data_IF_554418765026
#
_entry.id   IF_554418765026
#
_cell.length_a   1.000
_cell.length_b   1.000
_cell.length_c   1.000
_cell.angle_alpha   90.00
_cell.angle_beta   90.00
_cell.angle_gamma   90.00
#
_symmetry.space_group_name_H-M   'P 1'
#
loop_
_entity.id
_entity.type
_entity.pdbx_description
1 polymer ?
#
# COMPACT_ATOMS: atom_id res chain seq x y z
N UNK A 1 5.22 -14.82 53.53
CA UNK A 1 6.38 -14.20 52.61
C UNK A 1 7.02 -15.18 51.46
N UNK A 2 6.50 -14.60 50.21
CA UNK A 2 6.94 -14.11 48.90
C UNK A 2 8.08 -14.93 48.04
N UNK A 3 7.83 -14.85 47.38
CA UNK A 3 7.57 -14.85 46.26
C UNK A 3 7.72 -15.36 44.44
N UNK A 4 7.13 -15.85 43.98
CA UNK A 4 6.93 -15.54 42.52
C UNK A 4 8.10 -17.01 42.02
N UNK A 5 8.22 -17.49 40.98
CA UNK A 5 8.18 -17.18 39.27
C UNK A 5 7.04 -18.72 38.95
N UNK A 6 6.19 -18.33 38.56
CA UNK A 6 5.98 -18.76 37.79
C UNK A 6 6.55 -18.51 36.26
N UNK A 7 6.81 -19.82 35.59
CA UNK A 7 7.41 -19.57 34.38
C UNK A 7 6.20 -19.61 33.41
N UNK A 8 5.73 -18.32 33.05
CA UNK A 8 5.15 -18.43 31.37
C UNK A 8 5.87 -19.54 30.92
N UNK A 9 5.47 -20.97 29.83
CA UNK A 9 5.92 -21.26 28.66
C UNK A 9 5.02 -20.96 28.01
N UNK A 10 5.39 -19.76 27.65
CA UNK A 10 5.42 -19.38 26.06
C UNK A 10 5.48 -20.81 25.02
N UNK A 11 4.43 -21.71 24.86
CA UNK A 11 4.91 -22.30 23.45
C UNK A 11 5.11 -21.50 22.07
N UNK A 12 5.57 -21.02 21.73
CA UNK A 12 5.72 -20.52 20.28
C UNK A 12 5.22 -21.94 19.61
N UNK A 13 4.46 -21.93 19.34
CA UNK A 13 3.88 -23.16 18.07
C UNK A 13 3.97 -23.02 17.13
N UNK A 14 5.50 -22.84 16.17
CA UNK A 14 5.24 -23.24 14.81
C UNK A 14 4.54 -24.01 14.28
N UNK A 15 3.19 -23.33 14.32
CA UNK A 15 2.37 -24.11 13.09
C UNK A 15 2.18 -23.84 12.19
N UNK A 16 3.04 -24.51 10.99
CA UNK A 16 2.20 -24.47 9.69
C UNK A 16 1.17 -24.62 9.72
N UNK A 17 0.10 -24.40 9.14
CA UNK A 17 -1.54 -24.02 9.19
C UNK A 17 -1.51 -23.55 7.90
N UNK A 18 -2.17 -24.26 7.09
CA UNK A 18 -3.63 -24.07 6.47
C UNK A 18 -4.32 -24.42 7.32
N UNK A 19 -5.25 -24.09 7.70
CA UNK A 19 -6.59 -24.11 8.23
C UNK A 19 -6.90 -24.09 9.81
N UNK A 20 -7.73 -23.58 10.52
CA UNK A 20 -8.34 -23.71 11.79
C UNK A 20 -9.46 -23.65 11.57
N UNK A 21 -10.15 -24.57 11.65
CA UNK A 21 -11.38 -25.14 12.63
C UNK A 21 -11.47 -25.51 13.88
N UNK A 22 -12.24 -25.02 14.71
CA UNK A 22 -12.77 -25.35 15.72
C UNK A 22 -13.69 -26.30 15.78
N UNK A 23 -14.52 -26.80 16.40
CA UNK A 23 -15.59 -27.69 16.94
C UNK A 23 -15.79 -27.68 18.54
N UNK A 24 -17.10 -27.00 18.45
CA UNK A 24 -17.43 -26.84 20.35
C UNK A 24 -18.30 -28.14 20.42
N UNK A 25 -18.29 -29.02 21.64
CA UNK A 25 -19.77 -29.19 21.75
C UNK A 25 -20.02 -29.56 23.09
N UNK A 26 -21.55 -28.59 22.87
CA UNK A 26 -22.15 -28.32 23.93
C UNK A 26 -22.76 -29.64 24.90
N UNK A 27 -23.51 -29.40 25.81
CA UNK A 27 -24.60 -30.75 26.45
C UNK A 27 -26.44 -30.55 25.28
N UNK A 28 -26.44 -32.33 25.47
CA UNK A 28 -27.61 -32.22 24.30
C UNK A 28 -27.08 -32.44 23.13
N UNK A 29 -25.66 -32.62 22.28
CA UNK A 29 -25.20 -33.07 21.47
C UNK A 29 -25.34 -31.74 20.60
N UNK A 30 -25.52 -30.44 21.01
CA UNK A 30 -25.22 -29.54 20.16
C UNK A 30 -23.85 -29.20 19.49
N UNK A 31 -23.67 -29.23 18.21
CA UNK A 31 -22.54 -28.52 17.76
C UNK A 31 -22.35 -27.76 17.66
N UNK A 32 -20.89 -26.88 17.29
CA UNK A 32 -20.88 -25.75 16.61
C UNK A 32 -19.69 -25.46 16.31
N UNK A 33 -18.99 -25.55 14.81
CA UNK A 33 -18.60 -25.82 14.10
C UNK A 33 -17.76 -24.28 13.42
N UNK A 34 -16.54 -23.87 13.19
CA UNK A 34 -16.51 -22.87 12.65
C UNK A 34 -14.93 -22.79 12.09
N UNK A 35 -14.75 -22.14 11.57
CA UNK A 35 -13.38 -22.15 10.51
C UNK A 35 -12.98 -20.29 9.96
N UNK A 36 -11.82 -20.19 10.26
CA UNK A 36 -11.55 -19.03 9.55
C UNK A 36 -10.13 -18.92 8.55
N UNK A 37 -10.25 -18.13 7.48
CA UNK A 37 -9.16 -18.12 6.49
C UNK A 37 -9.04 -16.46 6.05
N UNK A 38 -8.33 -16.08 5.63
CA UNK A 38 -7.58 -15.13 5.03
C UNK A 38 -7.44 -15.29 3.46
N UNK A 39 -8.08 -14.82 2.12
CA UNK A 39 -8.22 -14.46 1.04
C UNK A 39 -7.24 -13.92 0.44
N UNK A 40 -6.29 -13.61 -0.72
CA UNK A 40 -4.85 -12.76 -0.86
C UNK A 40 -5.39 -12.14 -2.35
N UNK A 41 -5.46 -10.64 -2.77
CA UNK A 41 -6.08 -10.56 -3.97
C UNK A 41 -4.47 -9.40 -3.77
N UNK A 42 -3.86 -9.78 -5.44
CA UNK A 42 -3.41 -8.53 -6.10
C UNK A 42 -3.78 -7.90 -7.51
N UNK A 43 -3.56 -6.69 -7.84
CA UNK A 43 -3.58 -6.28 -9.47
C UNK A 43 -2.77 -6.20 -10.33
N UNK A 44 -3.81 -6.89 -11.48
CA UNK A 44 -3.10 -7.32 -12.39
C UNK A 44 -3.06 -5.68 -13.33
N UNK A 45 -2.10 -5.43 -13.88
CA UNK A 45 -2.38 -4.09 -14.05
C UNK A 45 -2.04 -3.59 -16.26
N UNK A 46 -2.75 -3.16 -16.85
CA UNK A 46 -2.55 -3.00 -18.00
C UNK A 46 -2.72 -1.86 -18.73
N UNK A 47 -1.20 -1.11 -19.19
CA UNK A 47 -1.21 0.19 -18.99
C UNK A 47 -1.12 0.28 -21.09
N UNK A 48 -2.20 0.90 -21.90
CA UNK A 48 -1.71 0.90 -23.43
C UNK A 48 -1.00 1.55 -23.87
N UNK A 49 -0.17 1.40 -24.89
CA UNK A 49 0.14 2.55 -25.75
C UNK A 49 -0.31 3.91 -25.79
N UNK A 50 0.41 5.00 -25.62
CA UNK A 50 -0.35 6.29 -25.64
C UNK A 50 -1.48 6.98 -27.15
N UNK A 51 -3.19 6.88 -26.61
CA UNK A 51 -3.36 6.19 -27.73
C UNK A 51 -3.88 7.97 -28.65
N UNK A 52 -4.44 8.36 -29.61
CA UNK A 52 -4.63 9.15 -30.43
C UNK A 52 -5.22 10.27 -29.48
N UNK A 53 -5.75 10.62 -28.31
CA UNK A 53 -6.08 11.52 -27.80
C UNK A 53 -5.11 11.59 -26.77
N UNK A 54 -3.88 11.05 -26.36
CA UNK A 54 -2.68 11.56 -25.83
C UNK A 54 -2.44 11.43 -24.46
N UNK A 55 -3.62 10.21 -24.28
CA UNK A 55 -3.29 9.22 -22.28
C UNK A 55 -3.44 8.04 -22.87
N UNK A 56 -2.49 7.20 -21.93
CA UNK A 56 -2.75 5.80 -21.66
C UNK A 56 -3.93 5.03 -21.34
N UNK A 57 -4.67 4.47 -21.87
CA UNK A 57 -5.52 4.20 -20.68
C UNK A 57 -5.24 2.90 -19.96
N UNK A 58 -6.06 2.22 -18.71
CA UNK A 58 -5.49 2.35 -17.73
C UNK A 58 -7.04 0.70 -16.77
N UNK A 59 -6.30 -0.15 -17.27
CA UNK A 59 -7.13 -1.43 -16.48
C UNK A 59 -6.45 -1.97 -15.87
N UNK A 60 -7.39 -1.97 -14.52
CA UNK A 60 -6.90 -3.20 -13.47
C UNK A 60 -8.11 -3.95 -13.11
N UNK A 61 -7.33 -4.91 -13.13
CA UNK A 61 -8.06 -5.99 -12.51
C UNK A 61 -7.77 -6.80 -11.22
N UNK A 62 -8.39 -7.22 -9.73
CA UNK A 62 -7.87 -7.89 -8.87
C UNK A 62 -7.90 -9.09 -8.98
N UNK A 63 -7.11 -10.22 -8.94
CA UNK A 63 -7.29 -11.51 -9.36
C UNK A 63 -7.12 -12.40 -7.88
N UNK A 64 -7.27 -13.32 -7.18
CA UNK A 64 -7.07 -14.15 -5.96
C UNK A 64 -5.43 -14.79 -6.32
N UNK A 65 -4.54 -14.72 -5.27
CA UNK A 65 -3.46 -15.25 -5.77
C UNK A 65 -3.05 -16.16 -4.59
N UNK A 66 -4.00 -16.52 -3.76
CA UNK A 66 -3.49 -17.21 -2.78
C UNK A 66 -4.41 -17.51 -1.32
N UNK A 67 -4.53 -17.89 -0.60
CA UNK A 67 -5.60 -18.30 0.77
C UNK A 67 -4.00 -18.27 1.95
N UNK A 68 -4.49 -17.77 2.93
CA UNK A 68 -3.53 -17.98 4.65
C UNK A 68 -2.45 -17.19 4.75
N UNK A 69 -1.83 -16.59 5.46
CA UNK A 69 -0.67 -16.07 6.17
C UNK A 69 0.82 -15.95 5.43
N UNK A 70 0.85 -16.82 4.49
CA UNK A 70 2.30 -16.99 4.56
C UNK A 70 3.08 -16.63 3.36
N UNK A 71 2.13 -16.24 2.64
CA UNK A 71 1.56 -14.93 1.24
C UNK A 71 1.59 -13.72 1.53
N UNK A 72 0.97 -12.96 2.86
CA UNK A 72 0.81 -12.13 2.73
C UNK A 72 2.47 -11.26 3.44
N UNK A 73 2.07 -9.77 2.45
CA UNK A 73 3.27 -8.58 2.45
C UNK A 73 2.21 -7.70 3.49
N UNK A 74 2.96 -7.04 3.44
CA UNK A 74 2.36 -5.27 4.49
C UNK A 74 1.67 -4.67 2.93
N UNK A 75 0.75 -3.95 3.21
CA UNK A 75 -0.19 -3.67 1.85
C UNK A 75 -1.34 -4.51 1.41
N UNK A 76 -1.27 -5.86 1.12
CA UNK A 76 -1.86 -7.10 0.58
C UNK A 76 -3.80 -6.42 0.48
N UNK A 77 -4.17 -6.39 -0.72
CA UNK A 77 -5.78 -6.43 -0.29
C UNK A 77 -6.29 -8.05 0.22
N UNK A 78 -6.78 -8.15 1.13
CA UNK A 78 -7.41 -9.10 1.81
C UNK A 78 -8.45 -9.44 2.31
N UNK A 79 -9.14 -10.57 1.82
CA UNK A 79 -10.10 -10.60 2.76
C UNK A 79 -10.66 -11.65 3.90
N UNK A 80 -10.73 -11.43 5.03
CA UNK A 80 -10.96 -11.86 6.38
C UNK A 80 -12.01 -12.84 6.42
N UNK A 81 -12.08 -13.96 5.76
CA UNK A 81 -13.48 -15.04 6.33
C UNK A 81 -13.46 -15.49 6.94
N UNK A 82 -14.66 -15.79 7.85
CA UNK A 82 -15.31 -16.72 8.91
C UNK A 82 -16.49 -17.59 8.33
N UNK A 83 -16.82 -18.98 9.06
CA UNK A 83 -17.51 -19.50 8.85
C UNK A 83 -18.27 -20.10 10.05
N UNK A 84 -19.25 -20.58 10.28
CA UNK A 84 -20.38 -21.22 11.33
C UNK A 84 -20.52 -22.33 10.69
N UNK A 85 -21.20 -23.30 11.90
CA UNK A 85 -22.04 -23.79 11.12
C UNK A 85 -22.77 -24.28 12.23
N UNK A 86 -23.69 -24.84 12.60
CA UNK A 86 -24.53 -25.45 13.99
C UNK A 86 -25.32 -26.70 13.47
N UNK A 87 -25.51 -27.17 14.83
CA UNK A 87 -26.57 -28.42 14.49
C UNK A 87 -26.94 -28.96 15.63
N UNK A 88 -27.84 -29.62 16.31
CA UNK A 88 -28.66 -29.88 17.30
C UNK A 88 -29.26 -28.41 17.97
N UNK A 89 -29.10 -27.33 17.17
CA UNK A 89 -29.97 -26.02 17.56
C UNK A 89 -30.77 -25.89 17.11
N UNK A 90 -31.73 -24.94 17.17
CA UNK A 90 -32.44 -23.75 16.69
C UNK A 90 -31.48 -23.06 16.31
N UNK A 91 -32.48 -22.16 14.93
CA UNK A 91 -31.76 -21.18 14.22
C UNK A 91 -31.83 -19.97 14.75
N UNK A 92 -30.82 -19.00 14.45
CA UNK A 92 -31.13 -17.46 14.75
C UNK A 92 -31.06 -16.47 14.02
N UNK A 93 -31.55 -15.41 14.19
CA UNK A 93 -31.38 -13.97 13.57
C UNK A 93 -29.83 -13.89 14.19
N UNK A 94 -28.85 -13.60 14.08
CA UNK A 94 -27.25 -13.24 14.30
C UNK A 94 -26.46 -12.03 13.36
N UNK A 95 -25.95 -11.08 14.13
CA UNK A 95 -24.97 -10.34 13.26
C UNK A 95 -23.14 -10.91 13.80
N UNK A 96 -22.52 -11.38 12.36
CA UNK A 96 -21.33 -11.21 12.50
C UNK A 96 -19.98 -10.83 13.25
N UNK A 97 -19.39 -10.86 13.98
CA UNK A 97 -18.22 -9.77 14.04
C UNK A 97 -16.81 -10.39 13.50
N UNK A 98 -16.17 -9.02 13.09
CA UNK A 98 -14.51 -9.53 12.70
C UNK A 98 -13.80 -8.41 13.85
N UNK A 99 -13.04 -9.14 14.65
CA UNK A 99 -11.97 -7.64 15.28
C UNK A 99 -10.77 -8.01 14.91
N UNK A 100 -10.07 -7.37 14.47
CA UNK A 100 -8.51 -7.30 14.51
C UNK A 100 -7.95 -6.24 15.52
N UNK A 101 -6.97 -6.77 16.31
CA UNK A 101 -6.54 -6.08 17.37
C UNK A 101 -6.98 -5.10 18.26
N UNK A 102 -8.34 -5.58 18.64
CA UNK A 102 -9.14 -5.03 19.29
C UNK A 102 -9.77 -4.02 18.70
N UNK A 103 -9.99 -4.01 17.22
CA UNK A 103 -10.83 -2.81 16.43
C UNK A 103 -11.93 -3.63 15.64
N UNK A 104 -13.13 -3.47 15.41
CA UNK A 104 -14.23 -4.12 14.52
C UNK A 104 -14.32 -3.35 13.12
N UNK A 105 -13.73 -4.70 12.31
CA UNK A 105 -13.88 -4.50 11.15
C UNK A 105 -15.39 -4.59 10.44
N UNK A 106 -15.47 -3.45 9.34
CA UNK A 106 -16.74 -3.27 8.49
C UNK A 106 -16.94 -4.41 7.53
N UNK A 107 -17.80 -4.68 7.17
CA UNK A 107 -17.78 -5.92 5.82
C UNK A 107 -18.29 -5.12 4.47
N UNK A 108 -18.48 -3.85 5.02
CA UNK A 108 -19.16 -2.99 4.06
C UNK A 108 -18.16 -1.72 3.70
N UNK A 109 -17.04 -1.46 4.29
CA UNK A 109 -15.97 -0.09 4.40
C UNK A 109 -16.36 0.83 3.55
N UNK A 110 -17.19 1.20 4.19
CA UNK A 110 -17.93 2.61 2.95
C UNK A 110 -16.94 3.92 3.25
N UNK A 111 -16.00 3.76 3.81
CA UNK A 111 -14.59 5.03 4.18
C UNK A 111 -13.50 4.28 3.61
N UNK A 112 -14.15 3.52 2.52
CA UNK A 112 -12.59 2.96 2.03
C UNK A 112 -11.49 2.71 2.93
N UNK A 113 -11.65 2.70 3.71
CA UNK A 113 -10.05 2.49 5.12
C UNK A 113 -9.38 0.87 4.46
N UNK A 114 -9.92 -0.04 3.57
CA UNK A 114 -9.38 -1.02 3.35
C UNK A 114 -9.34 -1.42 1.68
N UNK A 115 -10.75 -1.22 1.27
CA UNK A 115 -11.18 -1.29 -0.10
C UNK A 115 -10.50 -0.39 -0.82
N UNK A 116 -9.90 -0.55 -1.93
CA UNK A 116 -9.49 0.71 -3.38
C UNK A 116 -10.29 1.81 -3.22
N UNK A 117 -11.28 1.61 -3.51
CA UNK A 117 -12.91 2.11 -3.85
C UNK A 117 -13.72 1.77 -3.34
N UNK A 118 -15.16 2.17 -3.57
CA UNK A 118 -16.68 1.66 -2.85
C UNK A 118 -17.09 0.21 -3.14
N UNK A 119 -17.48 -0.03 -2.71
CA UNK A 119 -17.90 -1.69 -2.77
C UNK A 119 -18.46 -1.72 -4.07
N UNK A 120 -18.79 -1.12 -4.71
CA UNK A 120 -19.64 -1.00 -6.12
C UNK A 120 -18.67 -1.61 -7.09
N UNK A 121 -17.67 -0.75 -7.11
CA UNK A 121 -16.26 -0.22 -8.33
C UNK A 121 -15.57 -1.29 -7.76
N UNK A 122 -15.55 -1.41 -6.37
CA UNK A 122 -14.21 -2.69 -6.39
C UNK A 122 -14.98 -3.90 -6.81
N UNK A 123 -15.85 -4.30 -6.36
CA UNK A 123 -16.37 -5.87 -6.99
C UNK A 123 -16.52 -5.93 -8.65
N UNK A 124 -16.43 -4.67 -9.23
CA UNK A 124 -16.68 -4.51 -10.94
C UNK A 124 -14.61 -4.77 -11.09
N UNK A 125 -14.12 -4.75 -10.62
CA UNK A 125 -12.33 -4.65 -11.02
C UNK A 125 -12.02 -5.81 -10.21
N UNK A 126 -13.08 -7.18 -9.86
CA UNK A 126 -13.29 -8.23 -9.61
C UNK A 126 -12.56 -8.72 -8.08
N UNK A 127 -12.94 -7.85 -7.06
CA UNK A 127 -12.74 -8.17 -5.53
C UNK A 127 -14.25 -8.61 -5.00
N UNK A 128 -14.03 -9.67 -4.04
CA UNK A 128 -15.37 -10.56 -3.39
C UNK A 128 -15.99 -8.91 -3.26
N UNK A 129 -17.87 -9.70 -3.61
CA UNK A 129 -18.85 -8.71 -3.15
C UNK A 129 -18.98 -8.33 -1.80
N UNK A 130 -19.06 -7.26 -1.02
CA UNK A 130 -19.33 -6.98 -0.03
C UNK A 130 -20.98 -7.54 0.65
N UNK A 131 -20.95 -8.52 1.43
CA UNK A 131 -22.37 -8.92 2.02
C UNK A 131 -22.57 -8.60 2.95
N UNK A 132 -23.30 -8.50 3.80
CA UNK A 132 -23.95 -8.48 4.96
C UNK A 132 -23.66 -9.28 5.94
N UNK A 133 -23.12 -8.60 7.25
CA UNK A 133 -22.38 -9.45 8.24
C UNK A 133 -23.80 -9.92 9.28
N UNK A 134 -24.84 -9.63 8.87
CA UNK A 134 -26.05 -10.18 9.07
C UNK A 134 -26.86 -11.04 8.18
N UNK A 135 -27.26 -12.21 9.21
CA UNK A 135 -27.91 -13.64 8.31
C UNK A 135 -28.69 -14.44 9.49
N UNK A 136 -29.87 -15.44 8.86
CA UNK A 136 -30.63 -15.89 9.86
C UNK A 136 -29.92 -17.44 9.50
N UNK A 137 -29.30 -17.54 10.72
CA UNK A 137 -28.15 -19.07 11.10
C UNK A 137 -29.09 -20.18 11.00
N UNK A 138 -29.24 -20.58 9.97
CA UNK A 138 -29.93 -21.88 10.03
C UNK A 138 -29.35 -22.77 10.21
N UNK A 139 -29.81 -24.16 10.99
CA UNK A 139 -29.40 -25.61 11.74
C UNK A 139 -28.88 -26.53 10.01
N UNK A 140 -27.69 -27.26 10.24
CA UNK A 140 -27.10 -27.98 9.34
C UNK A 140 -26.90 -27.15 8.11
N UNK A 141 -26.53 -25.88 8.08
CA UNK A 141 -25.90 -24.73 6.83
C UNK A 141 -24.57 -23.99 7.06
N UNK A 142 -23.89 -24.04 5.97
CA UNK A 142 -22.70 -23.44 6.61
C UNK A 142 -22.21 -21.95 5.73
N UNK A 143 -22.72 -21.10 6.96
CA UNK A 143 -23.56 -19.58 6.72
C UNK A 143 -21.54 -18.74 7.12
N UNK A 144 -21.32 -18.24 5.75
CA UNK A 144 -19.96 -17.39 5.55
C UNK A 144 -20.23 -16.13 5.18
N UNK A 145 -19.11 -15.37 6.00
CA UNK A 145 -18.94 -14.01 6.55
C UNK A 145 -17.45 -13.48 5.67
N UNK A 146 -17.54 -12.24 5.27
CA UNK A 146 -16.08 -11.82 4.70
C UNK A 146 -15.81 -10.41 4.75
N UNK A 147 -14.78 -9.73 5.13
CA UNK A 147 -14.24 -8.40 5.51
C UNK A 147 -12.93 -8.11 4.87
N UNK A 148 -13.22 -6.90 3.94
CA UNK A 148 -12.33 -6.54 3.32
C UNK A 148 -10.91 -5.92 4.69
N UNK A 149 -9.22 -6.28 4.37
CA UNK A 149 -8.41 -5.78 5.54
C UNK A 149 -7.16 -5.68 5.02
N UNK A 150 -6.08 -4.89 5.48
CA UNK A 150 -4.86 -4.35 4.45
C UNK A 150 -4.00 -4.76 6.29
N UNK A 151 -2.84 -5.38 6.11
CA UNK A 151 -2.18 -4.96 7.34
C UNK A 151 -0.93 -4.36 7.06
N UNK A 152 -1.03 -3.06 8.17
CA UNK A 152 0.18 -2.21 8.13
C UNK A 152 1.12 -2.03 8.55
N UNK A 153 1.39 -3.47 9.26
CA UNK A 153 3.09 -3.75 9.77
C UNK A 153 3.25 -4.87 9.88
N UNK A 154 4.28 -5.71 10.35
CA UNK A 154 4.81 -6.48 10.61
C UNK A 154 4.79 -6.74 12.13
N UNK A 155 4.61 -8.21 12.26
CA UNK A 155 4.54 -8.71 13.87
C UNK A 155 3.23 -9.37 14.20
N UNK A 156 2.79 -9.45 15.59
CA UNK A 156 2.27 -10.01 15.88
C UNK A 156 0.19 -8.89 15.73
N UNK A 157 -0.58 -10.27 15.22
CA UNK A 157 -1.71 -9.55 15.06
C UNK A 157 -2.93 -10.69 16.23
N UNK A 158 -3.85 -10.26 16.62
CA UNK A 158 -4.91 -11.27 17.26
C UNK A 158 -6.24 -10.75 16.33
N UNK A 159 -6.79 -12.23 15.66
CA UNK A 159 -8.37 -11.90 15.18
C UNK A 159 -8.86 -12.52 16.11
N UNK A 160 -10.34 -11.95 15.89
CA UNK A 160 -11.51 -12.85 16.93
C UNK A 160 -12.98 -12.15 15.94
N UNK A 161 -13.14 -13.55 15.87
CA UNK A 161 -14.62 -13.55 14.93
C UNK A 161 -15.63 -14.50 15.93
N UNK A 162 -17.16 -14.08 15.82
CA UNK A 162 -17.91 -14.58 16.42
C UNK A 162 -19.15 -14.25 15.69
N UNK A 163 -20.50 -15.23 16.02
CA UNK A 163 -21.69 -14.30 15.83
C UNK A 163 -22.67 -14.41 17.09
N UNK A 164 -23.10 -12.81 17.02
CA UNK A 164 -24.27 -12.24 18.42
C UNK A 164 -25.49 -12.64 18.13
N UNK A 165 -26.44 -13.11 18.67
CA UNK A 165 -27.91 -13.12 18.58
C UNK A 165 -28.37 -11.94 18.83
N UNK A 166 -30.11 -11.55 18.42
CA UNK A 166 -30.28 -10.56 19.04
C UNK A 166 -30.44 -10.16 20.52
N UNK A 167 -30.36 -11.43 21.43
CA UNK A 167 -30.84 -11.29 22.76
C UNK A 167 -28.99 -10.74 23.29
N UNK A 168 -28.26 -10.92 22.30
CA UNK A 168 -26.70 -10.44 23.37
C UNK A 168 -25.68 -11.83 22.96
N UNK A 169 -26.62 -13.31 23.48
CA UNK A 169 -25.61 -14.17 23.38
C UNK A 169 -24.71 -14.48 21.82
N UNK A 170 -23.16 -14.73 22.17
CA UNK A 170 -22.33 -15.02 21.42
C UNK A 170 -22.05 -16.44 21.20
N UNK A 171 -21.71 -16.96 19.84
CA UNK A 171 -21.62 -18.43 19.36
C UNK A 171 -20.29 -18.39 18.58
N UNK A 172 -19.88 -19.56 18.51
CA UNK A 172 -18.97 -19.68 17.55
C UNK A 172 -17.13 -18.97 17.77
N UNK A 173 -17.28 -18.38 18.50
CA UNK A 173 -15.75 -17.40 19.14
C UNK A 173 -14.81 -18.54 18.59
N UNK A 174 -13.86 -17.55 18.13
CA UNK A 174 -12.68 -17.94 17.68
C UNK A 174 -11.87 -16.72 17.63
N UNK A 175 -10.68 -17.31 18.96
CA UNK A 175 -9.73 -16.30 18.81
C UNK A 175 -8.82 -16.74 18.34
N UNK A 176 -7.29 -15.79 17.60
CA UNK A 176 -6.51 -16.54 16.78
C UNK A 176 -5.50 -15.67 17.23
N UNK A 177 -3.84 -16.23 17.48
CA UNK A 177 -2.84 -15.04 17.18
C UNK A 177 -2.33 -15.54 16.02
N UNK A 178 -1.18 -14.46 15.33
CA UNK A 178 -0.93 -14.71 14.73
C UNK A 178 0.48 -13.78 14.04
N UNK A 179 1.17 -14.13 13.24
CA UNK A 179 2.09 -13.21 12.84
C UNK A 179 2.53 -12.69 11.92
N UNK A 180 2.53 -11.57 11.00
CA UNK A 180 3.06 -11.08 10.03
C UNK A 180 4.54 -11.26 9.89
N UNK A 181 5.28 -12.03 9.19
CA UNK A 181 6.23 -12.25 9.71
C UNK A 181 7.56 -12.06 8.15
N UNK A 182 8.14 -10.83 8.14
CA UNK A 182 9.16 -11.01 7.45
C UNK A 182 10.59 -12.03 6.92
N UNK A 183 10.25 -12.32 5.90
CA UNK A 183 11.56 -13.42 5.28
C UNK A 183 12.37 -12.69 4.83
N UNK A 184 13.65 -12.78 4.90
CA UNK A 184 14.92 -12.22 4.32
C UNK A 184 14.86 -12.92 2.91
N UNK A 185 15.35 -11.83 1.91
CA UNK A 185 15.10 -11.80 0.79
C UNK A 185 16.53 -11.82 0.19
N UNK A 186 16.80 -13.05 -1.04
CA UNK A 186 18.33 -12.90 -1.65
C UNK A 186 18.14 -11.81 -2.35
N UNK A 187 17.70 -10.86 -2.62
CA UNK A 187 17.31 -9.76 -3.54
C UNK A 187 16.81 -8.49 -2.82
N UNK A 188 18.04 -7.50 -3.02
CA UNK A 188 18.34 -6.35 -2.48
C UNK A 188 17.57 -5.42 -3.38
N UNK A 189 16.30 -5.44 -3.77
CA UNK A 189 15.08 -4.72 -4.37
C UNK A 189 14.11 -4.03 -3.45
N UNK A 190 13.92 -3.13 -3.27
CA UNK A 190 12.75 -2.63 -2.37
C UNK A 190 11.90 -1.31 -2.97
N UNK A 191 10.58 -1.40 -2.55
CA UNK A 191 9.42 -0.63 -2.98
C UNK A 191 8.51 0.00 -1.73
N UNK A 192 8.70 1.08 -1.47
CA UNK A 192 7.46 1.78 -0.58
C UNK A 192 6.51 2.51 -1.64
N UNK A 193 5.83 1.98 -1.92
CA UNK A 193 4.18 2.39 -2.23
C UNK A 193 3.11 3.51 -1.03
N UNK A 194 3.01 4.92 -1.24
CA UNK A 194 2.20 5.34 -0.26
C UNK A 194 0.90 6.10 -1.31
N UNK A 195 -0.14 5.31 -1.55
CA UNK A 195 -1.47 5.76 -2.22
C UNK A 195 -2.66 6.42 -1.18
N UNK A 196 -2.79 7.66 -0.91
CA UNK A 196 -3.89 8.03 -0.17
C UNK A 196 -5.20 8.71 -1.08
N UNK A 197 -6.49 8.18 -1.15
CA UNK A 197 -7.71 8.55 -1.79
C UNK A 197 -8.20 8.55 -0.72
N UNK A 198 -8.71 9.78 0.55
CA UNK A 198 -9.42 9.70 0.81
C UNK A 198 -11.15 10.47 1.12
N UNK A 199 -12.07 9.66 1.40
CA UNK A 199 -13.78 9.69 0.91
C UNK A 199 -13.90 10.78 0.51
N UNK A 200 -14.76 11.43 -0.20
CA UNK A 200 -14.76 12.94 -0.46
C UNK A 200 -13.90 14.11 -0.98
N UNK A 201 -13.19 13.45 -0.43
CA UNK A 201 -12.00 14.10 -2.13
C UNK A 201 -11.03 13.28 -2.87
N UNK A 202 -11.24 12.63 -3.04
CA UNK A 202 -10.71 11.49 -4.29
C UNK A 202 -10.00 12.03 -5.44
N UNK A 203 -8.84 11.44 -5.28
CA UNK A 203 -8.12 11.52 -6.78
C UNK A 203 -7.52 10.55 -7.44
N UNK A 204 -8.03 9.41 -7.56
CA UNK A 204 -8.40 8.27 -7.70
C UNK A 204 -6.73 7.89 -7.17
N UNK A 205 -6.09 8.14 -6.49
CA UNK A 205 -4.56 7.32 -5.89
C UNK A 205 -4.34 6.13 -5.98
N UNK A 206 -5.41 5.39 -5.89
CA UNK A 206 -5.59 4.09 -5.03
C UNK A 206 -5.19 3.07 -6.62
N UNK A 207 -5.41 3.55 -7.76
CA UNK A 207 -5.06 3.39 -9.33
C UNK A 207 -3.35 3.73 -9.12
N UNK A 208 -2.98 4.39 -8.85
CA UNK A 208 -1.79 4.64 -9.12
C UNK A 208 -0.78 3.75 -7.50
N UNK A 209 -1.37 3.29 -6.77
CA UNK A 209 -0.98 2.47 -5.82
C UNK A 209 -0.87 1.24 -6.59
N UNK A 210 -1.48 0.60 -7.23
CA UNK A 210 -2.21 -0.48 -7.93
C UNK A 210 -0.99 -0.87 -9.31
N UNK A 211 -0.66 0.44 -10.19
CA UNK A 211 -0.13 0.26 -11.05
C UNK A 211 1.28 0.10 -10.32
N UNK A 212 2.06 1.18 -9.69
CA UNK A 212 3.51 0.59 -9.06
C UNK A 212 3.58 -0.57 -8.56
N UNK A 213 2.07 -1.17 -7.96
CA UNK A 213 2.45 -2.37 -7.19
C UNK A 213 2.83 -3.76 -8.44
N UNK A 214 1.76 -3.29 -8.78
CA UNK A 214 2.08 -4.30 -10.19
C UNK A 214 3.27 -4.50 -11.05
N UNK A 215 3.23 -3.44 -11.54
CA UNK A 215 5.03 -2.89 -12.46
C UNK A 215 6.43 -3.40 -11.05
N UNK A 216 6.47 -3.12 -9.79
CA UNK A 216 7.38 -3.68 -9.23
C UNK A 216 7.29 -4.98 -8.84
N UNK A 217 5.97 -6.02 -8.70
CA UNK A 217 6.09 -7.07 -8.41
C UNK A 217 5.74 -8.32 -9.24
N UNK A 218 5.46 -7.61 -10.17
CA UNK A 218 5.01 -8.17 -11.66
C UNK A 218 6.12 -8.27 -12.67
N UNK A 219 5.84 -7.09 -13.19
CA UNK A 219 6.82 -6.83 -14.34
C UNK A 219 8.76 -6.84 -13.97
N UNK A 220 8.82 -6.06 -12.70
CA UNK A 220 10.53 -6.31 -12.16
C UNK A 220 10.41 -7.35 -11.48
N UNK A 221 9.38 -7.69 -11.16
CA UNK A 221 9.74 -9.03 -9.88
C UNK A 221 10.64 -8.62 -8.46
N UNK A 222 10.19 -7.46 -8.32
CA UNK A 222 10.54 -6.80 -7.21
C UNK A 222 10.22 -8.16 -5.74
N UNK A 223 10.74 -8.66 -4.30
CA UNK A 223 10.72 -9.70 -3.79
C UNK A 223 9.03 -9.36 -2.89
N UNK A 224 7.87 -9.33 -3.66
CA UNK A 224 6.72 -9.13 -2.96
C UNK A 224 6.94 -8.81 -1.17
N UNK A 225 8.15 -9.74 -0.28
CA UNK A 225 7.78 -8.77 1.47
C UNK A 225 8.80 -7.89 1.18
N UNK A 226 10.05 -7.15 0.21
CA UNK A 226 10.26 -6.21 0.47
C UNK A 226 9.88 -5.11 -0.19
N UNK A 227 8.54 -5.57 -0.72
CA UNK A 227 7.61 -3.80 -1.42
C UNK A 227 6.90 -3.49 -0.09
N UNK A 228 6.60 -2.49 0.73
CA UNK A 228 5.47 -1.87 1.42
C UNK A 228 4.82 -1.10 0.69
N UNK A 229 2.98 -1.49 1.03
CA UNK A 229 2.44 -0.65 0.40
C UNK A 229 1.08 0.10 1.43
N UNK A 230 1.35 0.69 1.62
CA UNK A 230 0.43 2.06 2.32
C UNK A 230 -0.61 2.81 1.92
N UNK A 231 -1.97 2.02 1.80
CA UNK A 231 -3.34 3.08 1.38
C UNK A 231 -4.40 3.33 2.30
N UNK A 232 -4.92 4.55 2.02
CA UNK A 232 -5.81 5.03 3.05
C UNK A 232 -5.66 4.89 4.41
N UNK A 233 -6.28 4.15 5.12
CA UNK A 233 -6.30 3.65 6.64
C UNK A 233 -5.11 3.17 7.01
N UNK A 234 -4.06 1.98 6.16
CA UNK A 234 -2.85 1.86 6.35
C UNK A 234 -1.59 3.12 6.51
N UNK A 235 -2.05 3.96 5.54
CA UNK A 235 -1.27 5.23 5.45
C UNK A 235 -1.28 6.23 6.56
N UNK A 236 -1.83 5.95 7.81
CA UNK A 236 -1.20 6.50 9.18
C UNK A 236 -0.13 7.38 9.15
N UNK A 237 0.10 8.32 9.99
CA UNK A 237 1.39 8.76 9.94
C UNK A 237 2.70 7.80 11.09
N UNK A 238 2.00 7.34 11.72
CA UNK A 238 2.45 6.39 12.83
C UNK A 238 3.02 5.06 11.78
N UNK A 239 2.07 4.65 10.91
CA UNK A 239 2.69 3.57 10.32
C UNK A 239 3.59 3.34 9.01
N UNK A 240 3.99 5.19 8.16
CA UNK A 240 4.39 5.40 7.32
C UNK A 240 5.71 5.96 8.28
N UNK A 241 5.88 5.75 9.18
CA UNK A 241 7.39 6.30 9.60
C UNK A 241 7.82 4.96 10.77
N UNK A 242 6.63 4.63 10.77
CA UNK A 242 7.43 2.93 11.35
C UNK A 242 7.81 2.02 10.26
N UNK A 243 7.53 2.01 9.12
CA UNK A 243 7.47 1.20 7.77
C UNK A 243 9.13 1.94 7.08
N UNK A 244 8.95 3.17 7.27
CA UNK A 244 10.67 3.97 6.64
C UNK A 244 11.48 3.08 7.78
N UNK A 245 11.39 3.17 9.09
CA UNK A 245 12.41 2.92 10.00
C UNK A 245 12.63 1.44 9.95
N UNK A 246 11.51 0.65 9.68
CA UNK A 246 11.77 -0.79 9.59
C UNK A 246 12.69 -0.96 8.11
N UNK A 247 11.98 -0.49 7.18
CA UNK A 247 13.13 -0.23 5.99
C UNK A 247 14.59 -0.12 5.35
N UNK A 248 14.24 1.10 7.27
CA UNK A 248 15.94 1.42 6.46
C UNK A 248 16.66 0.55 7.28
N UNK A 249 16.07 0.00 8.21
CA UNK A 249 17.22 -1.53 9.42
C UNK A 249 17.48 -2.88 8.20
N UNK A 250 16.79 -2.81 7.36
CA UNK A 250 16.73 -3.67 5.86
C UNK A 250 17.45 -3.54 4.64
N UNK A 251 17.49 -2.25 4.64
CA UNK A 251 18.63 -1.93 3.30
C UNK A 251 19.79 -1.27 3.49
N UNK A 252 20.70 -1.14 2.38
CA UNK A 252 21.90 -0.68 3.09
C UNK A 252 22.63 0.00 1.49
N UNK A 253 23.98 0.28 1.51
CA UNK A 253 24.43 0.69 -0.01
C UNK A 253 24.11 0.07 -1.36
N UNK A 254 23.95 -0.88 -1.21
CA UNK A 254 24.17 -1.60 -2.49
C UNK A 254 22.38 -2.18 -2.85
N UNK A 255 21.09 -1.57 -1.65
CA UNK A 255 20.22 -1.85 -1.95
C UNK A 255 19.66 -0.63 -2.94
N UNK A 256 18.57 -1.12 -3.95
CA UNK A 256 17.53 -0.60 -4.86
C UNK A 256 16.77 0.10 -3.87
N UNK A 257 16.44 1.06 -4.13
CA UNK A 257 14.98 1.64 -2.90
C UNK A 257 14.22 2.27 -4.17
N UNK A 258 12.88 1.84 -4.35
CA UNK A 258 11.93 2.39 -5.51
C UNK A 258 10.88 3.27 -3.93
N UNK A 259 11.12 4.39 -4.20
CA UNK A 259 9.81 5.05 -2.95
C UNK A 259 8.65 5.66 -4.35
N UNK A 260 7.58 5.72 -3.82
CA UNK A 260 6.61 6.05 -4.77
C UNK A 260 5.18 6.75 -3.70
N UNK A 261 4.47 7.89 -4.05
CA UNK A 261 3.56 8.87 -3.39
C UNK A 261 2.77 9.29 -4.05
N UNK A 262 1.88 8.94 -4.26
CA UNK A 262 0.67 9.70 -4.88
C UNK A 262 -0.57 9.83 -3.65
N UNK A 263 -0.88 11.44 -4.32
CA UNK A 263 -2.18 11.58 -3.47
C UNK A 263 -2.13 13.33 -3.22
N UNK A 264 -2.91 13.54 -2.25
CA UNK A 264 -3.13 14.82 -1.94
C UNK A 264 -2.08 15.60 -1.61
N UNK A 265 -1.55 16.63 -2.18
CA UNK A 265 0.21 17.60 -1.66
C UNK A 265 0.00 19.16 -1.17
N UNK A 266 1.02 19.70 -0.68
CA UNK A 266 0.49 20.75 0.22
C UNK A 266 1.95 21.57 0.32
N UNK A 267 1.84 22.46 0.91
CA UNK A 267 2.46 23.55 1.61
C UNK A 267 2.45 23.93 3.34
N UNK A 268 2.81 23.84 3.71
CA UNK A 268 2.97 23.78 5.83
C UNK A 268 4.56 24.72 6.38
N UNK A 269 4.10 25.98 6.89
CA UNK A 269 4.50 26.67 7.19
C UNK A 269 4.95 25.89 9.35
N UNK A 270 6.40 26.05 9.04
CA UNK A 270 6.67 24.76 10.32
C UNK A 270 5.96 23.88 10.38
N UNK A 271 5.93 23.44 9.33
CA UNK A 271 5.17 21.37 9.55
C UNK A 271 5.63 20.51 10.11
N UNK A 272 7.03 20.41 9.71
CA UNK A 272 7.88 19.77 10.89
C UNK A 272 9.18 20.53 11.37
N UNK A 273 9.99 20.09 12.96
CA UNK A 273 11.21 20.50 13.25
C UNK A 273 12.28 21.00 12.51
N UNK A 274 12.39 21.00 11.26
CA UNK A 274 13.43 21.09 10.28
C UNK A 274 14.19 22.46 10.34
N UNK A 275 14.74 22.88 9.35
CA UNK A 275 14.85 24.51 9.36
C UNK A 275 14.52 25.33 8.52
N UNK A 276 13.32 24.88 7.77
CA UNK A 276 12.65 24.94 6.69
C UNK A 276 11.42 26.03 7.44
N UNK A 277 10.79 26.90 6.51
CA UNK A 277 9.94 27.87 7.15
C UNK A 277 9.16 27.36 6.38
N UNK A 278 9.02 26.79 5.52
CA UNK A 278 7.89 25.80 4.21
C UNK A 278 8.30 24.37 4.05
N UNK A 279 7.31 24.15 4.35
CA UNK A 279 7.66 22.25 4.13
C UNK A 279 6.80 21.30 3.29
N UNK A 280 7.17 20.97 2.10
CA UNK A 280 6.36 19.62 1.36
C UNK A 280 6.01 19.13 2.22
N UNK A 281 4.31 18.51 1.46
CA UNK A 281 3.48 17.86 2.61
C UNK A 281 2.63 16.97 1.20
N UNK A 282 2.86 15.34 1.81
CA UNK A 282 1.74 14.80 1.55
C UNK A 282 0.21 14.17 2.67
N UNK A 283 -0.29 14.61 2.29
CA UNK A 283 -1.70 13.94 3.20
C UNK A 283 -1.53 12.75 3.25
N UNK A 284 -1.67 12.08 4.72
CA UNK A 284 -2.11 10.99 4.85
C UNK A 284 -3.22 10.95 5.43
N UNK A 285 -3.68 9.29 5.94
CA UNK A 285 -5.28 8.96 6.46
C UNK A 285 -5.25 9.82 7.95
N UNK A 286 -4.01 10.31 8.60
CA UNK A 286 -3.80 11.33 9.69
C UNK A 286 -2.67 12.16 9.57
N UNK A 287 -2.81 12.80 9.82
CA UNK A 287 -1.75 14.28 9.35
C UNK A 287 -0.59 14.24 8.26
N UNK A 288 0.44 14.29 8.33
CA UNK A 288 1.10 14.38 6.81
C UNK A 288 1.83 14.05 6.95
N UNK A 289 3.00 13.45 5.50
CA UNK A 289 4.05 13.58 5.75
C UNK A 289 5.07 14.43 5.26
N UNK A 290 6.27 14.96 5.52
CA UNK A 290 6.51 16.15 5.49
C UNK A 290 7.87 14.96 4.29
N UNK A 291 8.50 16.39 2.94
CA UNK A 291 9.76 15.79 2.63
C UNK A 291 11.12 15.51 3.78
N UNK A 292 11.23 16.38 4.90
CA UNK A 292 11.95 15.88 5.85
C UNK A 292 12.36 15.02 6.37
N UNK A 293 10.85 14.06 6.71
CA UNK A 293 10.85 12.70 6.77
C UNK A 293 11.25 11.67 5.53
N UNK A 294 10.80 12.57 4.50
CA UNK A 294 11.47 11.14 3.50
C UNK A 294 12.80 11.43 3.51
N UNK A 295 13.67 12.64 3.12
CA UNK A 295 15.08 12.92 3.17
C UNK A 295 15.61 11.95 4.30
N UNK A 296 14.92 12.13 5.63
CA UNK A 296 15.69 11.36 6.89
C UNK A 296 15.43 9.77 6.34
N UNK A 297 14.50 9.76 5.76
CA UNK A 297 14.27 8.16 4.94
C UNK A 297 15.03 7.57 4.40
N UNK A 298 15.54 8.43 3.44
CA UNK A 298 16.48 7.87 2.33
C UNK A 298 17.57 8.16 2.63
N UNK A 299 18.19 9.08 3.90
CA UNK A 299 19.49 9.10 4.40
C UNK A 299 19.69 7.29 5.20
N UNK A 300 18.68 7.32 6.06
CA UNK A 300 18.86 6.06 6.58
C UNK A 300 19.35 4.72 6.09
N UNK A 301 18.49 4.36 5.15
CA UNK A 301 18.01 3.82 4.07
C UNK A 301 19.73 3.41 3.67
N UNK A 302 20.38 4.37 3.96
CA UNK A 302 22.05 4.45 3.50
C UNK A 302 22.01 3.57 1.27
N UNK A 303 20.97 3.85 1.35
CA UNK A 303 20.76 3.20 -0.40
C UNK A 303 21.41 4.53 -0.91
N UNK A 304 22.42 4.10 -2.08
CA UNK A 304 22.86 4.92 -3.37
C UNK A 304 22.26 4.51 -4.80
N UNK A 305 21.20 4.05 -4.60
CA UNK A 305 20.24 3.91 -5.74
C UNK A 305 18.42 3.67 -5.80
N UNK A 306 18.22 4.91 -5.30
CA UNK A 306 17.18 5.22 -5.27
C UNK A 306 16.14 5.99 -6.47
N UNK A 307 15.14 5.84 -6.97
CA UNK A 307 13.83 6.26 -7.58
C UNK A 307 13.57 6.83 -6.46
N UNK A 308 12.58 7.94 -6.62
CA UNK A 308 11.36 8.86 -6.16
C UNK A 308 10.22 9.36 -7.09
N UNK A 309 9.23 9.03 -7.06
CA UNK A 309 8.33 9.68 -7.65
C UNK A 309 7.28 10.18 -6.80
N UNK A 310 7.13 11.62 -6.79
CA UNK A 310 6.08 11.92 -5.96
C UNK A 310 4.84 12.75 -6.87
N UNK A 311 3.92 12.23 -6.55
CA UNK A 311 3.01 12.33 -7.73
C UNK A 311 1.79 12.96 -6.80
N UNK A 312 2.28 14.36 -6.01
CA UNK A 312 1.28 15.57 -5.25
C UNK A 312 0.98 16.77 -6.06
N UNK A 313 0.60 17.78 -5.64
CA UNK A 313 0.27 18.80 -5.84
C UNK A 313 1.52 19.16 -4.82
N UNK A 314 1.86 20.49 -5.38
CA UNK A 314 3.49 21.44 -5.07
C UNK A 314 4.76 20.04 -4.09
N UNK A 315 4.84 19.15 -5.28
CA UNK A 315 5.25 17.95 -4.99
C UNK A 315 6.83 18.40 -5.10
N UNK A 316 7.45 19.52 -5.61
CA UNK A 316 8.44 20.42 -6.11
C UNK A 316 9.25 20.13 -5.03
N UNK A 317 8.68 20.07 -3.42
CA UNK A 317 9.58 20.56 -2.55
C UNK A 317 10.04 18.92 -2.40
N UNK A 318 9.46 17.88 -2.96
CA UNK A 318 10.38 16.38 -2.43
C UNK A 318 11.42 16.38 -3.64
N UNK A 319 12.23 17.58 -3.72
CA UNK A 319 13.78 17.12 -4.57
C UNK A 319 13.59 17.53 -6.10
N UNK A 320 12.48 18.09 -6.11
CA UNK A 320 12.56 19.22 -7.26
C UNK A 320 13.83 19.85 -7.87
N UNK A 321 13.75 20.72 -8.95
CA UNK A 321 14.75 21.63 -9.15
C UNK A 321 14.49 22.61 -8.48
N UNK A 322 13.45 23.58 -8.46
CA UNK A 322 13.04 24.37 -7.90
C UNK A 322 12.54 24.29 -6.13
N UNK A 323 12.96 23.09 -5.06
CA UNK A 323 13.19 22.88 -3.85
C UNK A 323 13.69 24.27 -3.38
N UNK A 324 12.72 24.48 -2.04
CA UNK A 324 13.49 25.38 -1.50
C UNK A 324 14.51 25.21 -0.19
N UNK A 325 14.56 23.90 -0.23
CA UNK A 325 15.67 23.49 1.06
C UNK A 325 17.03 24.10 0.37
N UNK A 326 17.11 23.85 -1.22
CA UNK A 326 18.34 24.21 -1.63
C UNK A 326 18.70 25.71 -1.47
N UNK A 327 17.89 26.47 -1.03
CA UNK A 327 18.18 28.14 -0.86
C UNK A 327 18.93 27.99 0.45
N UNK A 328 18.34 27.15 1.08
CA UNK A 328 19.02 27.47 3.00
C UNK A 328 19.58 26.24 3.14
N UNK A 329 20.02 25.13 2.72
CA UNK A 329 20.71 23.86 2.67
C UNK A 329 22.45 24.73 3.22
N UNK A 330 22.90 25.93 2.70
CA UNK A 330 24.24 27.28 2.71
C UNK A 330 24.62 27.28 4.04
N UNK A 331 23.37 26.73 5.01
CA UNK A 331 23.38 26.93 6.45
C UNK A 331 23.11 25.75 7.48
N UNK A 332 23.29 24.89 6.80
CA UNK A 332 23.10 23.65 7.46
C UNK A 332 23.14 22.61 7.47
N UNK A 333 23.25 20.93 8.40
CA UNK A 333 23.93 19.81 8.13
C UNK A 333 22.59 18.96 8.24
N UNK A 334 21.55 18.99 7.99
CA UNK A 334 20.50 17.84 7.68
C UNK A 334 20.60 17.03 6.82
N UNK A 335 20.28 16.30 6.73
CA UNK A 335 20.09 15.02 5.45
C UNK A 335 18.97 15.96 4.32
N UNK A 336 19.21 15.69 3.23
CA UNK A 336 18.51 16.44 2.44
C UNK A 336 17.66 15.51 1.01
N UNK A 337 16.56 16.03 0.69
CA UNK A 337 16.62 15.11 -0.33
C UNK A 337 17.54 14.89 -1.46
N UNK A 338 18.33 15.91 -1.84
CA UNK A 338 19.02 15.96 -3.23
C UNK A 338 20.45 15.27 -2.98
N UNK A 339 20.09 14.37 -2.29
CA UNK A 339 21.85 13.75 -2.70
C UNK A 339 22.24 12.59 -2.94
N UNK A 340 23.65 12.58 -3.46
CA UNK A 340 23.99 11.51 -4.50
C UNK A 340 23.22 10.34 -4.17
N UNK A 341 22.94 9.50 -5.26
CA UNK A 341 22.68 7.93 -5.76
C UNK A 341 20.93 8.18 -5.61
N UNK A 342 20.57 9.30 -5.99
CA UNK A 342 18.71 9.29 -5.97
C UNK A 342 18.16 10.12 -7.41
N UNK A 343 17.76 9.30 -7.82
CA UNK A 343 16.60 9.49 -9.19
C UNK A 343 15.26 10.52 -8.39
N UNK A 344 14.71 11.61 -8.76
CA UNK A 344 13.83 12.25 -7.94
C UNK A 344 13.01 12.91 -9.38
N UNK A 345 11.71 12.97 -9.10
CA UNK A 345 10.96 13.32 -10.46
C UNK A 345 9.49 13.23 -9.51
N UNK A 346 8.98 14.38 -9.89
CA UNK A 346 8.05 15.27 -9.15
C UNK A 346 6.92 15.39 -9.82
N UNK A 347 5.60 15.81 -9.82
CA UNK A 347 4.38 15.86 -10.93
C UNK A 347 4.15 17.29 -10.98
N UNK A 348 4.69 18.05 -10.02
CA UNK A 348 4.46 19.47 -10.00
C UNK A 348 5.59 20.21 -9.45
N UNK A 349 6.18 21.55 -9.73
CA UNK A 349 6.79 22.44 -9.31
C UNK A 349 6.62 22.98 -7.95
N UNK A 350 7.28 23.22 -7.07
CA UNK A 350 7.09 23.98 -5.44
C UNK A 350 5.80 24.70 -5.54
N UNK A 351 5.37 25.58 -6.55
CA UNK A 351 4.14 26.51 -6.36
C UNK A 351 3.36 26.41 -7.37
N UNK A 352 2.96 25.00 -7.87
CA UNK A 352 2.54 24.63 -9.14
C UNK A 352 1.75 23.40 -8.90
N UNK A 353 0.45 23.16 -9.10
CA UNK A 353 -0.36 21.76 -8.85
C UNK A 353 -0.21 20.44 -9.95
N UNK A 354 -0.07 19.27 -9.25
CA UNK A 354 -0.49 18.00 -9.99
C UNK A 354 -1.52 17.61 -11.01
N UNK A 355 -1.58 16.74 -12.00
CA UNK A 355 -2.97 16.32 -12.51
C UNK A 355 -3.66 15.19 -12.25
N UNK A 356 -4.04 14.59 -12.13
CA UNK A 356 -4.60 13.42 -12.06
C UNK A 356 -6.40 13.15 -12.97
N UNK A 357 -6.45 11.99 -13.62
CA UNK A 357 -7.34 11.54 -14.62
C UNK A 357 -8.18 10.88 -13.59
N UNK A 358 -9.53 10.23 -14.31
CA UNK A 358 -10.48 8.96 -13.88
C UNK A 358 -8.97 8.03 -14.16
N UNK A 359 -8.56 8.15 -14.31
CA UNK A 359 -7.47 6.81 -14.48
C UNK A 359 -6.19 6.91 -13.38
N UNK A 360 -5.94 8.10 -12.68
CA UNK A 360 -5.47 7.80 -11.79
C UNK A 360 -4.40 9.29 -12.58
N UNK A 361 -3.02 9.41 -11.53
CA UNK A 361 -2.52 10.78 -11.49
C UNK A 361 -1.57 10.53 -12.91
N UNK A 362 -1.46 11.34 -13.86
CA UNK A 362 -0.72 11.48 -14.61
C UNK A 362 0.73 10.93 -14.93
N UNK A 363 1.60 11.75 -13.87
CA UNK A 363 2.99 11.47 -13.73
C UNK A 363 2.91 9.95 -13.65
N UNK A 364 2.74 9.38 -12.51
CA UNK A 364 2.38 7.81 -12.45
C UNK A 364 1.95 7.08 -13.78
N UNK A 365 0.84 7.24 -14.35
CA UNK A 365 0.45 6.42 -15.41
C UNK A 365 1.71 6.59 -16.99
N UNK A 366 2.33 7.50 -16.77
CA UNK A 366 3.24 7.95 -17.81
C UNK A 366 4.60 6.86 -17.27
N UNK A 367 5.32 7.94 -16.05
CA UNK A 367 6.51 7.22 -15.62
C UNK A 367 6.27 5.58 -15.30
N UNK A 368 5.30 5.26 -14.88
CA UNK A 368 4.92 3.15 -15.16
C UNK A 368 4.90 2.96 -16.35
N UNK A 369 4.09 3.36 -16.70
CA UNK A 369 4.28 3.08 -18.73
C UNK A 369 5.63 3.11 -18.89
N UNK A 370 6.15 4.55 -19.26
CA UNK A 370 7.54 4.50 -19.73
C UNK A 370 8.61 3.21 -19.10
N UNK A 371 8.52 2.78 -17.92
CA UNK A 371 9.18 2.11 -17.03
C UNK A 371 8.87 0.47 -18.20
N UNK A 372 7.47 0.05 -18.16
CA UNK A 372 6.91 -0.74 -18.60
C UNK A 372 7.21 -0.96 -20.33
N UNK A 373 7.99 -0.07 -20.62
CA UNK A 373 8.17 -0.17 -22.11
C UNK A 373 7.13 0.40 -23.32
N UNK A 374 6.05 1.23 -22.68
CA UNK A 374 4.59 1.65 -23.37
C UNK A 374 5.20 1.99 -24.99
N UNK A 375 4.35 2.57 -25.42
CA UNK A 375 5.13 3.60 -27.04
C UNK A 375 4.35 4.95 -26.70
N UNK A 376 4.99 5.88 -27.59
CA UNK A 376 4.23 7.08 -27.80
C UNK A 376 3.30 7.12 -29.19
N UNK A 377 2.67 8.24 -29.19
CA UNK A 377 2.31 8.12 -30.60
C UNK A 377 3.26 8.09 -31.80
N UNK A 378 4.26 8.35 -31.78
CA UNK A 378 5.17 7.69 -32.74
C UNK A 378 5.69 6.41 -32.97
N UNK A 379 5.65 5.01 -32.15
CA UNK A 379 5.93 4.04 -31.76
C UNK A 379 6.98 4.22 -30.82
N UNK A 380 7.59 4.84 -30.40
CA UNK A 380 8.82 5.08 -29.90
C UNK A 380 8.84 5.16 -28.37
N UNK A 381 9.56 3.99 -27.38
CA UNK A 381 9.61 3.64 -25.87
C UNK A 381 10.49 4.55 -25.38
N UNK A 382 10.46 4.62 -24.02
CA UNK A 382 12.00 5.50 -23.26
C UNK A 382 12.90 5.26 -23.39
N UNK A 383 13.09 3.97 -24.18
CA UNK A 383 14.39 3.61 -24.63
C UNK A 383 15.60 4.54 -25.62
N UNK A 384 15.81 5.68 -25.17
CA UNK A 384 16.24 7.15 -25.63
C UNK A 384 17.77 6.79 -26.05
N UNK A 385 18.26 6.04 -25.81
CA UNK A 385 19.99 5.79 -26.21
C UNK A 385 20.09 4.25 -27.06
N UNK A 386 18.78 3.74 -27.29
CA UNK A 386 18.93 2.62 -27.73
C UNK A 386 19.54 1.20 -27.57
N UNK A 387 19.88 0.87 -26.21
CA UNK A 387 20.91 0.06 -26.06
C UNK A 387 19.73 -1.39 -25.30
N UNK A 388 18.03 -1.64 -25.62
CA UNK A 388 17.29 -2.21 -25.31
C UNK A 388 16.66 -2.48 -23.64
N UNK A 389 17.19 -1.45 -22.95
CA UNK A 389 16.84 -1.38 -21.53
C UNK A 389 16.31 -0.02 -21.35
N UNK A 390 15.65 0.27 -20.49
CA UNK A 390 15.02 1.48 -20.08
C UNK A 390 15.62 2.01 -18.35
N UNK A 391 16.17 2.87 -18.58
CA UNK A 391 16.82 3.70 -17.11
C UNK A 391 15.65 4.36 -16.31
N UNK A 392 15.55 4.84 -15.01
CA UNK A 392 14.87 5.28 -14.26
C UNK A 392 14.59 7.19 -15.24
N UNK A 393 15.56 7.16 -15.38
CA UNK A 393 16.03 8.61 -16.14
C UNK A 393 15.26 8.60 -17.77
N UNK A 394 15.79 7.83 -18.31
CA UNK A 394 14.77 8.15 -19.43
C UNK A 394 13.10 7.69 -19.21
N UNK A 395 13.07 7.12 -18.83
CA UNK A 395 11.41 6.70 -18.50
C UNK A 395 10.92 7.98 -17.82
N UNK A 396 11.62 8.66 -16.73
CA UNK A 396 11.18 10.36 -16.38
C UNK A 396 10.87 11.27 -17.35
N UNK A 397 12.57 11.11 -18.48
CA UNK A 397 12.17 12.35 -19.42
C UNK A 397 11.33 11.95 -20.36
N UNK A 398 10.87 10.62 -20.58
CA UNK A 398 9.58 10.32 -21.14
C UNK A 398 8.56 10.59 -20.66
N UNK A 399 8.35 9.87 -19.39
CA UNK A 399 7.29 10.90 -19.03
C UNK A 399 7.18 12.43 -18.67
N UNK A 400 7.64 12.88 -18.00
CA UNK A 400 7.42 14.49 -18.57
C UNK A 400 7.42 14.98 -19.89
N UNK A 401 7.79 14.81 -20.88
CA UNK A 401 7.44 14.76 -22.14
C UNK A 401 5.65 14.81 -22.80
N UNK A 402 5.63 13.69 -22.19
CA UNK A 402 4.08 13.48 -22.48
C UNK A 402 2.72 13.85 -21.21
N UNK A 403 3.56 14.23 -20.02
CA UNK A 403 2.90 15.06 -19.09
C UNK A 403 2.32 16.53 -19.59
N UNK A 404 1.34 16.62 -21.36
CA UNK A 404 0.93 18.07 -21.43
C UNK A 404 0.11 18.78 -20.46
N UNK A 405 0.70 19.36 -19.76
CA UNK A 405 -0.20 20.69 -18.87
C UNK A 405 0.34 21.66 -19.39
N UNK A 406 -1.44 22.27 -19.63
CA UNK A 406 -1.41 23.57 -19.71
C UNK A 406 -0.23 25.13 -19.15
N UNK A 407 -0.14 25.97 -19.69
CA UNK A 407 0.18 27.20 -19.00
C UNK A 407 -0.21 27.39 -17.66
N UNK A 408 0.73 27.39 -16.92
CA UNK A 408 -0.01 27.40 -15.16
C UNK A 408 -0.68 26.31 -14.55
N UNK A 409 -0.48 25.04 -15.17
CA UNK A 409 -0.50 23.74 -14.51
C UNK A 409 0.64 23.00 -14.55
N UNK A 410 0.40 22.56 -13.43
CA UNK A 410 2.76 22.06 -12.87
C UNK A 410 3.15 21.08 -13.96
N UNK A 411 4.47 21.07 -14.15
CA UNK A 411 5.39 20.81 -15.01
C UNK A 411 5.99 20.07 -14.38
N UNK A 412 5.94 18.11 -14.42
CA UNK A 412 6.76 17.38 -13.40
C UNK A 412 7.96 17.67 -14.07
N UNK A 413 8.79 17.34 -13.30
CA UNK A 413 10.60 17.96 -13.01
C UNK A 413 10.98 16.55 -12.86
N UNK A 414 12.29 16.08 -13.10
CA UNK A 414 13.36 15.23 -12.91
C UNK A 414 14.37 16.39 -12.35
N UNK A 415 14.94 15.83 -10.97
CA UNK A 415 16.25 16.21 -10.26
C UNK A 415 16.80 15.04 -10.15
N UNK A 416 18.15 14.90 -11.44
CA UNK A 416 18.72 13.77 -11.47
C UNK A 416 20.49 14.09 -10.58
N UNK A 417 20.29 13.27 -9.30
CA UNK A 417 21.49 12.92 -8.33
C UNK A 417 21.83 11.59 -8.68
N UNK A 418 21.62 11.14 -9.33
CA UNK A 418 22.16 9.66 -9.35
C UNK A 418 23.60 9.44 -10.56
N UNK A 419 24.63 8.97 -10.46
CA UNK A 419 25.58 9.00 -11.24
C UNK A 419 25.43 7.58 -12.11
N UNK A 420 25.34 8.09 -13.39
CA UNK A 420 25.06 6.84 -14.76
C UNK A 420 23.30 6.66 -14.92
N UNK A 421 22.96 5.51 -15.22
CA UNK A 421 21.91 5.11 -15.45
C UNK A 421 20.89 4.08 -14.37
N UNK A 422 20.20 4.60 -13.53
CA UNK A 422 19.54 3.45 -12.72
C UNK A 422 17.98 2.88 -13.14
N UNK A 423 18.65 1.24 -13.45
CA UNK A 423 17.70 0.42 -14.11
C UNK A 423 17.10 -0.29 -12.93
N UNK A 424 15.87 -0.88 -12.68
CA UNK A 424 15.10 -1.50 -11.86
C UNK A 424 15.01 -2.93 -11.97
N UNK A 425 15.70 -3.20 -12.69
CA UNK A 425 16.19 -4.85 -13.18
C UNK A 425 16.96 -4.87 -11.72
N UNK A 426 16.95 -6.41 -12.27
CA UNK A 426 18.45 -7.21 -11.28
C UNK A 426 19.52 -7.35 -11.54
#
# INVERSE_FOLDING_TARGET
>A
MKNLLAALLAISIMLTLSFSGCMEKGGEGVIIARTFWAEIYEPDVNISDVSSDGLPGVDIHYSRVGEGKEKAGIGDMIFLCYSIYIKNMEGFDGKAYCIIDGKEVSPFDTDHVYLPASPEESQQIGLPLSISNEAEISPEVVHTFRWPYRFSSYGNHTAEFYVKDTNGTIYGRIERNFSIDYKEQNDNRWGFILAIDPPGNEVVSWKDGAIVFDMLCHKYNFPRQNVIYLSNGCATRDNVLNAMEWMSKHTNSSSKVVFWASGHGGLEINGDDDRELIDGKIELWDGNLYDGDVADFFAASKSMNILSVVDACFSGEFGGPDDLERVFTHFGSQNSMEEEGRVLVTASTTITRAKATDNGGLLTIFMAGALEGIKDRTGATADSNGDGRISAEEAAFWAIFHCYARPLSGFPELNDCYYGELYLEK
#
